data_IF_980303235681
#
_entry.id   IF_980303235681
#
_cell.length_a   1.000
_cell.length_b   1.000
_cell.length_c   1.000
_cell.angle_alpha   90.00
_cell.angle_beta   90.00
_cell.angle_gamma   90.00
#
_symmetry.space_group_name_H-M   'P 1'
#
loop_
_entity.id
_entity.type
_entity.pdbx_description
1 polymer ?
#
# COMPACT_ATOMS: atom_id res chain seq x y z
N UNK A 1 -16.81 -0.53 13.71
CA UNK A 1 -17.62 -0.62 12.43
C UNK A 1 -16.51 1.03 11.70
N UNK A 2 -16.36 0.49 10.31
CA UNK A 2 -15.20 1.75 9.67
C UNK A 2 -16.26 2.27 8.93
N UNK A 3 -15.89 3.89 8.98
CA UNK A 3 -17.08 4.53 7.49
C UNK A 3 -16.29 4.38 6.53
N UNK A 4 -15.49 3.85 5.87
CA UNK A 4 -14.53 3.65 4.74
C UNK A 4 -13.66 2.25 4.83
N UNK A 5 -14.16 1.45 3.30
CA UNK A 5 -13.37 0.23 3.03
C UNK A 5 -12.86 0.54 1.89
N UNK A 6 -11.38 0.04 1.94
CA UNK A 6 -10.79 -0.29 0.58
C UNK A 6 -10.70 -1.28 0.30
N UNK A 7 -11.03 -2.49 -0.27
CA UNK A 7 -10.58 -3.87 -0.60
C UNK A 7 -9.23 -3.84 -1.27
N UNK A 8 -8.40 -4.27 -0.80
CA UNK A 8 -7.23 -4.71 -1.39
C UNK A 8 -6.96 -6.43 -2.08
N UNK A 9 -7.28 -6.77 -3.29
CA UNK A 9 -7.37 -8.00 -3.99
C UNK A 9 -5.70 -8.85 -4.03
N UNK A 10 -5.83 -9.17 -2.26
CA UNK A 10 -4.45 -9.75 -2.08
C UNK A 10 -5.05 -11.50 -1.52
N UNK A 11 -4.42 -12.31 -1.83
CA UNK A 11 -4.72 -13.64 -1.85
C UNK A 11 -4.47 -13.36 -0.27
N UNK A 12 -5.03 -14.80 0.59
CA UNK A 12 -5.11 -14.87 2.24
C UNK A 12 -5.26 -16.17 2.20
N UNK A 13 -4.86 -16.88 3.55
CA UNK A 13 -4.41 -17.73 4.38
C UNK A 13 -5.50 -19.07 3.88
N UNK A 14 -6.97 -18.05 3.50
CA UNK A 14 -8.14 -19.11 3.19
C UNK A 14 -7.66 -19.87 1.59
N UNK A 15 -7.11 -19.03 0.89
CA UNK A 15 -7.18 -19.52 -0.86
C UNK A 15 -5.52 -19.34 -1.62
N UNK A 16 -4.41 -20.23 -0.16
CA UNK A 16 -3.51 -20.05 -0.61
C UNK A 16 -2.96 -21.56 -1.71
N UNK A 17 -4.11 -22.15 -1.42
CA UNK A 17 -3.63 -23.72 -2.11
C UNK A 17 -4.67 -24.39 -3.33
N UNK A 18 -3.94 -25.28 -3.36
CA UNK A 18 -4.36 -25.88 -5.19
C UNK A 18 -4.94 -25.28 -6.41
N UNK A 19 -6.10 -24.65 -7.26
CA UNK A 19 -6.32 -24.58 -8.03
C UNK A 19 -6.54 -22.83 -7.64
N UNK A 20 -7.08 -22.45 -6.54
CA UNK A 20 -7.38 -21.11 -6.08
C UNK A 20 -5.78 -20.55 -5.85
N UNK A 21 -4.31 -20.97 -6.10
CA UNK A 21 -3.54 -20.38 -5.55
C UNK A 21 -3.33 -19.29 -6.61
N UNK A 22 -3.26 -17.84 -6.36
CA UNK A 22 -3.14 -16.74 -7.92
C UNK A 22 -1.81 -16.19 -7.47
N UNK A 23 -0.66 -16.01 -6.18
CA UNK A 23 0.35 -15.27 -6.11
C UNK A 23 1.41 -16.48 -5.54
N UNK A 24 2.51 -16.38 -6.40
CA UNK A 24 4.02 -16.57 -6.15
C UNK A 24 4.53 -16.28 -4.71
N UNK A 25 4.01 -15.12 -4.13
CA UNK A 25 4.24 -14.64 -2.80
C UNK A 25 3.67 -15.32 -1.65
N UNK A 26 3.98 -15.54 -0.55
CA UNK A 26 3.60 -15.53 0.09
C UNK A 26 2.07 -15.09 0.92
N UNK A 27 1.74 -15.01 1.68
CA UNK A 27 0.01 -14.39 2.55
C UNK A 27 0.29 -13.25 3.06
N UNK A 28 1.15 -13.27 3.47
CA UNK A 28 1.73 -12.00 4.49
C UNK A 28 2.54 -11.20 3.49
N UNK A 29 3.19 -11.37 2.71
CA UNK A 29 4.15 -10.96 1.97
C UNK A 29 3.18 -10.36 0.76
N UNK A 30 2.29 -10.92 0.30
CA UNK A 30 1.45 -10.19 -1.07
C UNK A 30 0.61 -9.05 -0.54
N UNK A 31 -0.12 -9.21 0.73
CA UNK A 31 -0.86 -8.13 0.82
C UNK A 31 0.12 -6.86 1.80
N UNK A 32 1.30 -7.00 2.15
CA UNK A 32 2.17 -6.16 2.75
C UNK A 32 2.61 -5.49 1.38
N UNK A 33 2.83 -6.41 0.55
CA UNK A 33 3.27 -5.46 -1.22
C UNK A 33 2.25 -4.92 -1.59
N UNK A 34 0.62 -5.15 -1.52
CA UNK A 34 -0.18 -5.00 -2.43
C UNK A 34 -0.19 -3.36 -1.15
N UNK A 35 -0.16 -2.96 -0.10
CA UNK A 35 -0.35 -1.88 0.33
C UNK A 35 0.61 -1.01 0.79
N UNK A 36 1.65 -1.55 0.22
CA UNK A 36 2.92 -0.52 -0.01
C UNK A 36 2.67 -0.21 -1.36
N UNK A 37 2.33 -0.62 -2.24
CA UNK A 37 1.76 -0.23 -3.80
C UNK A 37 0.90 0.99 -3.51
N UNK A 38 -0.52 0.86 -2.77
CA UNK A 38 -2.01 1.60 -2.71
C UNK A 38 -1.10 2.44 -2.39
N UNK A 39 -0.16 2.95 -0.79
CA UNK A 39 0.46 3.79 -0.20
C UNK A 39 0.97 5.13 -0.96
N UNK A 40 1.92 4.65 -1.94
CA UNK A 40 3.24 5.52 -2.53
C UNK A 40 2.30 5.95 -3.86
N UNK A 41 1.35 5.22 -3.78
CA UNK A 41 0.31 5.88 -5.27
C UNK A 41 -0.72 6.98 -4.55
N UNK A 42 -0.78 6.52 -3.24
CA UNK A 42 -2.31 7.42 -2.84
C UNK A 42 -1.84 8.80 -2.54
N UNK A 43 -0.04 8.41 -1.94
CA UNK A 43 0.96 9.58 -1.58
C UNK A 43 1.13 10.58 -2.56
N UNK A 44 1.59 9.86 -3.93
CA UNK A 44 1.58 10.64 -5.55
C UNK A 44 -0.01 11.88 -5.66
N UNK A 45 -1.06 11.20 -5.33
CA UNK A 45 -2.21 11.68 -5.31
C UNK A 45 -2.54 13.27 -4.65
N UNK A 46 -2.13 12.45 -3.18
CA UNK A 46 -1.92 13.48 -2.03
C UNK A 46 -1.08 14.54 -2.38
N UNK A 47 -0.05 15.04 -3.12
CA UNK A 47 0.90 15.73 -3.52
C UNK A 47 0.59 16.69 -4.38
N UNK A 48 -0.12 15.83 -5.04
CA UNK A 48 -0.68 16.86 -6.65
C UNK A 48 -1.96 17.35 -5.79
N UNK A 49 -2.75 16.95 -5.01
CA UNK A 49 -3.97 17.68 -4.45
C UNK A 49 -3.69 18.45 -3.17
N UNK A 50 -2.69 18.64 -2.98
CA UNK A 50 -2.09 19.54 -1.40
C UNK A 50 -1.28 20.07 -2.48
N UNK A 51 -0.50 20.42 -3.89
CA UNK A 51 0.24 21.15 -4.24
C UNK A 51 1.77 21.27 -3.63
N UNK A 52 1.80 20.27 -2.97
CA UNK A 52 2.86 20.14 -2.06
C UNK A 52 4.43 19.98 -3.21
N UNK A 53 5.51 20.62 -2.71
CA UNK A 53 6.01 20.65 -3.65
C UNK A 53 7.88 20.13 -2.91
N UNK A 54 8.12 19.10 -3.98
CA UNK A 54 9.42 18.06 -3.21
C UNK A 54 10.27 18.61 -2.26
N UNK A 55 10.77 20.03 -2.46
CA UNK A 55 11.34 20.69 -1.04
C UNK A 55 10.64 20.64 -0.33
N UNK A 56 9.30 21.00 -0.40
CA UNK A 56 8.41 20.97 1.23
C UNK A 56 8.47 19.99 1.74
N UNK A 57 8.61 18.53 1.00
CA UNK A 57 8.78 17.29 1.75
C UNK A 57 9.58 16.99 1.91
N UNK A 58 11.02 17.57 1.43
CA UNK A 58 11.92 17.02 2.14
C UNK A 58 12.69 17.78 3.21
N UNK A 59 11.65 18.95 3.73
CA UNK A 59 11.81 19.93 4.71
C UNK A 59 10.98 19.28 5.90
N UNK A 60 10.55 18.22 5.32
CA UNK A 60 9.73 17.46 6.58
C UNK A 60 10.05 16.37 7.28
N UNK A 61 11.08 15.38 6.01
CA UNK A 61 12.05 14.11 6.11
C UNK A 61 12.58 14.62 7.28
N UNK A 62 12.51 13.78 8.55
CA UNK A 62 12.93 13.79 9.69
C UNK A 62 13.64 12.64 9.22
N UNK A 63 15.00 13.15 9.86
CA UNK A 63 16.32 12.22 9.65
C UNK A 63 15.90 11.70 11.18
N UNK A 64 15.75 10.08 11.06
CA UNK A 64 15.44 9.42 12.15
C UNK A 64 16.73 8.38 12.70
N UNK A 65 18.11 9.04 12.10
CA UNK A 65 19.21 8.58 11.87
C UNK A 65 19.89 9.23 13.31
#
# INVERSE_FOLDING_TARGET
LADFVLTLPAQTMADDQGAKKTSVLPMGSLFEGALFVLFEVMILKLIVRLGVTPEAMRARHTNLE
#
